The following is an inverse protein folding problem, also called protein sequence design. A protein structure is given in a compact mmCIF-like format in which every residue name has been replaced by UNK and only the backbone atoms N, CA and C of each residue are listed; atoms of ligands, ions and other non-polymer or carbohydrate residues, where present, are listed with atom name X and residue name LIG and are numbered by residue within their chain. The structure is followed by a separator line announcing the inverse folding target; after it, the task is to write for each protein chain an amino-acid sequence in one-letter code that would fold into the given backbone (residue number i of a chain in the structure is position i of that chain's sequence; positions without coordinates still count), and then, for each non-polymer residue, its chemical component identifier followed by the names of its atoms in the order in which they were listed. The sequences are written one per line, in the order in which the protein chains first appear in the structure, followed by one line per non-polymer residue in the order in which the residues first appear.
data_IF_557755101155
#
_entry.id   IF_557755101155
#
_cell.length_a   1.000
_cell.length_b   1.000
_cell.length_c   1.000
_cell.angle_alpha   90.00
_cell.angle_beta   90.00
_cell.angle_gamma   90.00
#
_symmetry.space_group_name_H-M   'P 1'
#
loop_
_entity.id
_entity.type
_entity.pdbx_description
1 polymer ?
#
# COMPACT_ATOMS: atom_id res chain seq x y z
N UNK A 1 9.24 -9.55 26.88
CA UNK A 1 8.15 -9.18 25.29
C UNK A 1 8.37 -8.02 24.62
N UNK A 2 9.03 -7.85 23.67
CA UNK A 2 8.57 -6.93 22.96
C UNK A 2 7.55 -6.73 22.22
N UNK A 3 6.76 -5.41 23.00
CA UNK A 3 5.12 -5.10 22.56
C UNK A 3 5.21 -4.68 20.75
N UNK A 4 4.64 -5.70 19.84
CA UNK A 4 4.73 -4.99 18.57
C UNK A 4 3.14 -4.14 18.48
N UNK A 5 3.00 -3.16 18.18
CA UNK A 5 2.04 -1.90 17.62
C UNK A 5 0.69 -2.91 16.87
N UNK A 6 -0.65 -2.76 17.63
CA UNK A 6 -1.71 -3.04 16.59
C UNK A 6 -1.31 -2.39 15.13
N UNK A 7 -1.37 -3.42 14.21
CA UNK A 7 -1.05 -2.89 12.98
C UNK A 7 -2.59 -3.00 12.10
N UNK A 8 -2.74 -1.62 11.41
CA UNK A 8 -4.08 -1.30 10.75
C UNK A 8 -3.40 -1.62 8.85
N UNK A 9 -3.92 -2.41 8.58
CA UNK A 9 -3.84 -2.44 6.82
C UNK A 9 -4.73 -1.65 5.74
N UNK A 10 -4.45 -0.27 5.23
CA UNK A 10 -5.18 0.61 4.50
C UNK A 10 -4.93 0.01 3.04
N UNK A 11 -6.13 -0.09 2.27
CA UNK A 11 -6.36 -0.48 1.24
C UNK A 11 -7.58 0.11 0.23
N UNK A 12 -7.71 -0.07 -0.87
CA UNK A 12 -8.82 0.65 -1.85
C UNK A 12 -8.58 0.84 -3.16
N UNK A 13 -9.84 1.02 -3.82
CA UNK A 13 -9.25 0.90 -4.95
C UNK A 13 -8.80 2.49 -5.71
N UNK A 14 -8.00 2.52 -7.05
CA UNK A 14 -7.32 3.52 -7.45
C UNK A 14 -8.54 4.98 -7.20
N UNK A 15 -8.51 5.87 -6.61
CA UNK A 15 -8.86 7.19 -6.27
C UNK A 15 -9.90 7.17 -5.24
N UNK A 16 -10.19 5.66 -4.55
CA UNK A 16 -10.71 6.09 -3.37
C UNK A 16 -10.38 7.01 -1.99
N UNK A 17 -8.94 7.50 -2.32
CA UNK A 17 -8.63 8.63 -0.90
C UNK A 17 -7.98 7.85 0.26
N UNK A 18 -7.87 6.69 0.07
CA UNK A 18 -6.90 5.73 0.82
C UNK A 18 -5.45 6.57 1.79
N UNK A 19 -5.02 7.79 0.46
CA UNK A 19 -3.81 8.30 1.33
C UNK A 19 -3.88 9.47 1.19
N UNK A 20 -5.21 9.97 1.67
CA UNK A 20 -6.34 11.13 2.27
C UNK A 20 -6.16 10.88 3.85
N UNK A 21 -6.90 9.36 3.90
CA UNK A 21 -6.75 8.80 5.03
C UNK A 21 -5.72 8.24 6.10
N UNK A 22 -4.71 7.67 5.06
CA UNK A 22 -3.20 7.37 5.55
C UNK A 22 -2.77 9.17 6.24
N UNK A 23 -3.01 10.13 5.47
CA UNK A 23 -2.20 11.38 5.83
C UNK A 23 -3.20 11.58 7.20
N UNK A 24 -4.71 11.63 7.28
CA UNK A 24 -5.37 12.17 8.41
C UNK A 24 -5.03 11.29 9.75
N UNK A 25 -4.80 10.00 9.46
CA UNK A 25 -4.29 8.98 10.83
C UNK A 25 -2.96 10.20 10.95
N UNK A 26 -2.08 10.21 10.38
CA UNK A 26 -0.57 11.16 11.17
C UNK A 26 -0.80 12.58 11.33
N UNK A 27 -1.44 12.97 11.18
CA UNK A 27 -2.03 14.31 10.77
C UNK A 27 -2.77 14.96 12.50
N UNK A 28 -3.94 14.16 12.59
CA UNK A 28 -4.86 14.74 13.52
C UNK A 28 -4.43 13.36 14.69
N UNK A 29 -4.14 12.01 14.56
CA UNK A 29 -4.34 11.07 15.62
C UNK A 29 -2.59 10.16 15.64
N UNK A 30 -1.52 11.17 15.71
CA UNK A 30 -0.35 10.97 15.42
C UNK A 30 -0.10 9.30 15.40
N UNK A 31 -0.99 8.36 14.09
CA UNK A 31 -0.64 7.24 14.31
C UNK A 31 0.45 7.26 12.84
N UNK A 32 1.26 6.24 13.24
CA UNK A 32 2.43 6.41 11.95
C UNK A 32 2.28 5.68 10.78
N UNK A 33 2.04 5.67 9.79
CA UNK A 33 1.65 5.06 8.73
C UNK A 33 3.21 4.71 7.79
N UNK A 34 3.01 3.77 6.87
CA UNK A 34 4.26 3.01 6.86
C UNK A 34 3.70 3.36 5.05
N UNK A 35 4.25 3.94 3.89
CA UNK A 35 3.60 3.94 2.92
C UNK A 35 4.48 2.69 1.63
N UNK A 36 3.46 1.42 1.93
CA UNK A 36 4.10 0.49 0.89
C UNK A 36 4.56 0.58 -0.44
N UNK A 37 4.06 1.38 -1.14
CA UNK A 37 4.35 1.91 -2.60
C UNK A 37 5.73 2.09 -2.74
N UNK A 38 5.56 3.24 -1.84
CA UNK A 38 6.59 4.42 -1.80
C UNK A 38 8.42 3.56 -1.48
N UNK A 39 8.17 2.90 -0.34
CA UNK A 39 8.87 2.01 0.47
C UNK A 39 9.45 0.82 -0.73
N UNK A 40 8.92 0.39 -1.40
CA UNK A 40 9.16 -0.72 -2.52
C UNK A 40 9.81 -0.14 -3.36
N UNK A 41 9.37 1.18 -3.87
CA UNK A 41 9.94 1.77 -4.94
C UNK A 41 11.65 2.15 -4.05
N UNK A 42 11.68 2.58 -3.58
CA UNK A 42 12.75 3.30 -2.45
C UNK A 42 13.51 2.38 -2.54
N UNK A 43 13.11 0.77 -1.74
CA UNK A 43 14.26 -0.63 -1.68
C UNK A 43 14.83 -0.73 -3.45
N UNK A 44 14.46 -0.26 -4.43
CA UNK A 44 15.27 -0.99 -5.91
C UNK A 44 16.85 -0.10 -6.09
N UNK A 45 16.79 0.76 -5.05
CA UNK A 45 17.48 2.02 -5.15
C UNK A 45 18.47 2.19 -3.98
N UNK A 46 18.00 1.63 -2.93
CA UNK A 46 18.71 1.68 -1.51
C UNK A 46 19.41 0.30 -1.39
N UNK A 47 18.44 -0.96 -1.66
CA UNK A 47 19.42 -2.05 -1.28
C UNK A 47 19.95 -2.70 -2.09
N UNK A 48 21.30 -2.62 -1.95
CA UNK A 48 22.49 -3.05 -2.75
C UNK A 48 22.30 -5.03 -3.45
N UNK A 49 21.59 -5.57 -2.24
CA UNK A 49 21.40 -6.88 -2.62
C UNK A 49 20.28 -6.80 -3.69
N UNK A 50 19.41 -6.24 -3.72
CA UNK A 50 18.27 -6.18 -4.47
C UNK A 50 18.53 -5.57 -5.80
N UNK A 51 19.37 -4.78 -6.18
CA UNK A 51 19.67 -4.14 -7.61
C UNK A 51 20.49 -5.19 -8.08
N UNK A 52 21.31 -5.75 -7.37
CA UNK A 52 22.40 -6.52 -7.89
C UNK A 52 21.38 -7.98 -8.35
N UNK A 53 20.53 -8.25 -7.50
CA UNK A 53 19.33 -9.48 -8.02
C UNK A 53 19.29 -9.10 -9.22
N UNK A 54 17.84 -7.95 -8.89
CA UNK A 54 17.78 -7.09 -10.36
C UNK A 54 18.55 -7.05 -11.52
N UNK A 55 19.64 -6.65 -11.74
CA UNK A 55 20.64 -7.16 -12.75
C UNK A 55 20.96 -7.80 -13.38
N UNK A 56 20.76 -9.40 -12.61
CA UNK A 56 21.58 -10.98 -12.87
C UNK A 56 20.03 -11.31 -13.39
N UNK A 57 18.72 -10.71 -12.95
CA UNK A 57 17.67 -11.63 -13.69
C UNK A 57 16.96 -10.80 -14.51
N UNK A 58 17.19 -9.26 -14.83
CA UNK A 58 16.88 -8.44 -15.89
C UNK A 58 17.35 -7.50 -16.57
N UNK A 59 18.73 -7.63 -16.46
CA UNK A 59 19.83 -6.68 -16.92
C UNK A 59 20.14 -5.89 -16.33
N UNK A 60 21.20 -5.71 -16.24
CA UNK A 60 22.72 -4.24 -16.20
C UNK A 60 21.85 -3.03 -16.18
N UNK A 61 21.51 -2.79 -17.89
CA UNK A 61 21.09 -1.61 -18.27
C UNK A 61 19.94 -1.04 -17.65
N UNK A 62 18.91 -1.57 -17.00
CA UNK A 62 18.52 -0.66 -15.96
C UNK A 62 18.38 -0.12 -15.45
N UNK A 63 19.84 0.28 -14.65
CA UNK A 63 20.77 1.18 -13.77
C UNK A 63 21.43 2.11 -14.52
N UNK A 64 21.61 2.16 -15.60
CA UNK A 64 22.60 2.74 -16.73
C UNK A 64 22.08 4.25 -17.10
N UNK A 65 21.33 4.49 -15.78
CA UNK A 65 20.53 5.89 -15.29
C UNK A 65 21.59 7.19 -15.61
N UNK A 66 21.40 8.38 -15.86
CA UNK A 66 21.89 9.90 -15.31
C UNK A 66 22.49 9.55 -13.55
N UNK A 67 21.57 9.37 -12.96
CA UNK A 67 21.66 9.37 -11.36
C UNK A 67 22.23 7.80 -10.87
N UNK A 68 22.06 6.65 -11.91
CA UNK A 68 22.34 5.06 -11.42
C UNK A 68 21.38 5.11 -10.70
N UNK A 69 19.82 5.69 -11.09
CA UNK A 69 18.47 4.97 -10.31
C UNK A 69 17.94 3.80 -11.33
N UNK A 70 16.90 3.06 -10.54
CA UNK A 70 16.15 2.23 -11.38
C UNK A 70 15.56 2.89 -12.78
N UNK A 71 15.50 2.48 -13.90
CA UNK A 71 14.58 2.29 -14.74
C UNK A 71 13.32 1.85 -15.01
N UNK A 72 12.38 2.69 -14.01
CA UNK A 72 10.97 1.94 -13.56
C UNK A 72 10.37 1.38 -14.87
N UNK A 73 10.48 2.62 -16.00
CA UNK A 73 9.68 2.94 -16.80
C UNK A 73 10.21 1.61 -18.04
N UNK A 74 11.43 1.29 -18.01
CA UNK A 74 11.78 -0.02 -19.13
C UNK A 74 11.59 -0.76 -18.29
N UNK A 75 11.98 -1.88 -17.21
CA UNK A 75 11.57 -2.65 -15.94
C UNK A 75 9.60 -2.64 -15.90
N UNK A 76 9.14 -2.03 -15.98
CA UNK A 76 7.61 -1.55 -16.37
C UNK A 76 7.65 -2.64 -17.83
N UNK A 77 8.28 -2.24 -18.85
CA UNK A 77 7.72 -2.54 -20.20
C UNK A 77 8.63 -3.89 -20.39
N UNK A 78 9.28 -4.68 -19.07
CA UNK A 78 9.66 -5.97 -19.17
C UNK A 78 8.47 -7.13 -18.61
N UNK A 79 8.35 -6.24 -17.43
CA UNK A 79 7.64 -7.43 -16.98
C UNK A 79 5.32 -7.20 -16.86
N UNK A 80 5.21 -5.94 -17.72
CA UNK A 80 3.77 -5.55 -18.22
C UNK A 80 3.53 -6.98 -19.00
N UNK A 81 4.22 -7.12 -19.94
CA UNK A 81 3.02 -8.09 -20.60
C UNK A 81 4.08 -10.22 -20.44
N UNK A 82 4.80 -10.20 -19.44
CA UNK A 82 5.61 -11.09 -19.14
C UNK A 82 4.77 -11.50 -17.73
N UNK A 83 3.68 -12.68 -17.61
CA UNK A 83 3.86 -13.08 -16.36
C UNK A 83 5.06 -13.59 -15.39
N UNK A 84 5.76 -14.43 -16.03
CA UNK A 84 6.81 -14.99 -15.45
C UNK A 84 7.48 -13.89 -14.93
N UNK A 85 8.28 -12.85 -15.59
CA UNK A 85 8.66 -11.88 -15.13
C UNK A 85 8.36 -11.08 -14.01
N UNK A 86 6.92 -11.30 -13.99
CA UNK A 86 6.53 -10.29 -12.71
C UNK A 86 6.55 -11.15 -11.78
N UNK A 87 6.20 -12.52 -11.39
CA UNK A 87 6.68 -13.36 -10.44
C UNK A 87 7.96 -13.53 -10.00
N UNK A 88 8.84 -13.20 -10.68
CA UNK A 88 10.21 -13.22 -10.52
C UNK A 88 10.51 -11.91 -9.70
N UNK A 89 10.07 -10.69 -10.26
CA UNK A 89 10.55 -9.88 -9.53
C UNK A 89 9.75 -9.25 -8.12
N UNK A 90 8.32 -9.83 -8.26
CA UNK A 90 7.79 -9.77 -6.85
C UNK A 90 8.79 -10.97 -5.83
N UNK A 91 8.86 -11.92 -6.07
CA UNK A 91 9.79 -12.58 -5.72
C UNK A 91 11.12 -12.06 -5.10
N UNK A 92 11.41 -11.68 -5.67
CA UNK A 92 12.88 -10.68 -5.30
C UNK A 92 12.64 -9.65 -4.08
N UNK A 93 11.37 -8.58 -4.84
CA UNK A 93 11.06 -7.34 -3.56
C UNK A 93 10.26 -7.59 -2.45
N UNK A 94 9.57 -8.62 -2.63
CA UNK A 94 8.34 -9.18 -1.43
C UNK A 94 9.11 -9.25 -0.06
N UNK A 95 10.07 -10.13 -0.02
CA UNK A 95 10.90 -10.39 1.48
C UNK A 95 11.44 -9.58 2.03
N UNK A 96 11.87 -8.15 1.09
CA UNK A 96 12.67 -7.32 1.10
C UNK A 96 11.55 -6.10 1.84
N UNK A 97 10.84 -5.56 1.14
CA UNK A 97 9.47 -4.99 1.95
C UNK A 97 9.09 -5.31 3.24
N UNK A 98 8.90 -6.45 3.41
CA UNK A 98 8.31 -7.59 4.66
C UNK A 98 9.34 -7.22 5.85
N UNK A 99 10.60 -7.15 5.34
CA UNK A 99 11.57 -6.90 6.35
C UNK A 99 11.89 -5.60 6.62
N UNK A 100 11.75 -4.40 6.02
CA UNK A 100 11.88 -3.57 5.76
C UNK A 100 10.61 -2.70 6.19
N UNK A 101 9.27 -3.28 6.62
CA UNK A 101 8.33 -2.91 6.97
C UNK A 101 8.46 -3.66 8.29
N UNK A 102 8.73 -4.54 9.11
CA UNK A 102 9.04 -5.53 10.24
C UNK A 102 9.81 -4.00 11.03
N UNK A 103 10.88 -3.81 10.47
CA UNK A 103 11.76 -2.75 11.24
C UNK A 103 11.43 -1.71 11.04
N UNK A 104 10.92 -1.17 10.18
CA UNK A 104 10.43 0.13 10.26
C UNK A 104 8.71 -0.13 11.93
N UNK A 105 8.07 -0.72 11.81
CA UNK A 105 7.23 -1.17 12.55
C UNK A 105 7.77 -0.93 14.18
N UNK A 106 9.31 -2.01 14.49
CA UNK A 106 9.68 -1.79 15.42
C UNK A 106 10.32 -0.34 16.34
N UNK A 107 11.00 0.52 15.30
CA UNK A 107 10.59 1.85 15.43
C UNK A 107 9.55 2.53 16.24
N UNK A 108 8.44 1.85 16.64
CA UNK A 108 7.27 2.63 16.96
C UNK A 108 6.58 1.28 17.99
N UNK A 109 7.18 0.64 18.47
CA UNK A 109 7.17 -0.40 19.59
C UNK A 109 6.14 0.41 20.52
N UNK A 110 6.19 1.27 21.24
CA UNK A 110 5.19 2.34 21.64
C UNK A 110 4.17 2.95 21.84
N UNK A 111 4.10 2.79 20.14
CA UNK A 111 2.73 2.96 19.89
C UNK A 111 1.48 1.71 20.14
N UNK A 112 0.79 2.37 20.26
CA UNK A 112 -0.22 1.30 20.48
C UNK A 112 -1.46 0.85 19.01
N UNK A 113 -0.97 1.92 18.22
CA UNK A 113 -1.31 1.35 16.76
C UNK A 113 -0.68 2.01 15.58
N UNK A 114 -0.35 1.26 14.39
CA UNK A 114 0.45 1.85 13.60
C UNK A 114 -0.35 1.43 12.16
N UNK A 115 0.14 1.87 11.02
CA UNK A 115 -0.91 1.64 10.04
C UNK A 115 0.25 1.81 8.44
N UNK A 116 -0.51 0.56 7.91
CA UNK A 116 0.73 0.68 6.00
C UNK A 116 -0.54 0.70 5.38
N UNK A 117 -0.59 1.42 4.19
CA UNK A 117 -1.13 1.93 3.16
C UNK A 117 -0.74 0.91 1.94
N UNK A 118 -1.40 0.65 1.07
CA UNK A 118 -0.85 -0.04 -0.09
C UNK A 118 -2.20 -0.08 -1.26
N UNK A 119 -1.69 0.09 -2.57
CA UNK A 119 -3.34 -0.04 -3.17
C UNK A 119 -3.47 -1.57 -3.42
N UNK A 120 -2.35 -2.41 -3.28
CA UNK A 120 -2.29 -4.33 -3.50
C UNK A 120 -2.16 -4.62 -2.36
N UNK A 121 -2.90 -4.08 -1.40
CA UNK A 121 -2.23 -4.92 0.12
C UNK A 121 -2.40 -6.16 -0.23
N UNK A 122 -4.06 -6.67 -0.62
CA UNK A 122 -4.67 -7.71 -0.32
C UNK A 122 -3.82 -8.54 -0.99
N UNK A 123 -2.52 -8.33 -2.18
CA UNK A 123 -1.88 -9.37 -2.82
C UNK A 123 -0.45 -9.44 -1.95
N UNK A 124 -0.25 -8.61 -0.85
CA UNK A 124 1.07 -7.78 -0.31
C UNK A 124 1.50 -9.27 0.95
N UNK A 125 2.61 -9.69 1.17
CA UNK A 125 3.00 -10.74 2.08
C UNK A 125 3.11 -9.74 3.53
N UNK A 126 2.51 -8.54 3.51
CA UNK A 126 2.39 -7.83 4.39
C UNK A 126 1.12 -7.88 5.18
N UNK A 127 -0.13 -8.92 4.42
CA UNK A 127 -1.61 -8.88 5.03
C UNK A 127 -1.44 -9.98 6.37
N UNK A 128 -0.33 -11.00 6.63
CA UNK A 128 -0.29 -11.30 7.79
C UNK A 128 -0.21 -10.80 8.91
N UNK A 129 0.73 -9.75 9.06
CA UNK A 129 1.26 -9.06 10.27
C UNK A 129 0.12 -7.90 9.97
N UNK A 130 -0.97 -7.46 9.52
CA UNK A 130 -2.27 -6.74 9.79
C UNK A 130 -2.74 -7.46 10.80
N UNK A 131 -3.75 -6.63 11.68
CA UNK A 131 -4.10 -6.99 12.97
C UNK A 131 -5.82 -6.91 12.46
N UNK A 132 -6.19 -5.74 11.54
CA UNK A 132 -7.32 -5.53 11.21
C UNK A 132 -7.02 -4.84 9.55
N UNK A 133 -7.81 -4.88 8.82
CA UNK A 133 -7.94 -4.53 7.50
C UNK A 133 -8.94 -2.93 7.20
N UNK A 134 -8.58 -1.90 6.85
CA UNK A 134 -9.69 -0.90 6.40
C UNK A 134 -9.50 -0.90 4.82
N UNK A 135 -10.70 -0.68 4.62
CA UNK A 135 -10.96 -0.78 3.00
C UNK A 135 -11.44 0.68 3.15
N UNK A 136 -11.33 1.26 2.07
CA UNK A 136 -11.68 2.85 1.39
C UNK A 136 -12.15 2.80 0.45
N UNK A 137 -13.78 3.51 0.48
CA UNK A 137 -14.74 2.98 -0.67
C UNK A 137 -14.84 4.43 -0.81
N UNK A 138 -14.89 4.42 -2.30
CA UNK A 138 -15.66 5.97 -3.04
C UNK A 138 -16.88 5.94 -4.24
N UNK A 139 -17.46 6.37 -4.56
CA UNK A 139 -18.18 5.84 -5.68
C UNK A 139 -16.94 5.83 -7.19
N UNK A 140 -17.81 5.50 -8.22
CA UNK A 140 -16.89 5.51 -9.20
C UNK A 140 -16.53 6.41 -10.13
N UNK A 141 -17.25 7.32 -10.36
CA UNK A 141 -17.45 8.62 -10.91
C UNK A 141 -16.10 9.38 -10.57
N UNK A 142 -16.39 9.96 -8.83
CA UNK A 142 -15.90 10.29 -8.14
C UNK A 142 -14.36 9.90 -8.53
N UNK A 143 -13.89 8.52 -8.05
CA UNK A 143 -12.70 7.70 -8.19
C UNK A 143 -11.97 8.60 -9.66
N UNK A 144 -12.68 7.81 -10.47
CA UNK A 144 -12.11 8.77 -11.96
C UNK A 144 -11.88 9.82 -12.07
N UNK A 145 -12.92 11.05 -11.50
CA UNK A 145 -12.67 11.94 -11.52
C UNK A 145 -11.61 12.66 -10.43
N UNK A 146 -11.34 12.33 -9.37
CA UNK A 146 -10.18 12.29 -8.27
C UNK A 146 -8.96 11.90 -9.32
N UNK A 147 -8.73 10.67 -9.78
CA UNK A 147 -7.83 10.13 -10.97
C UNK A 147 -7.05 10.92 -11.88
N UNK A 148 -8.41 11.46 -12.34
CA UNK A 148 -8.19 11.63 -13.60
C UNK A 148 -7.23 13.02 -13.68
N UNK A 149 -7.17 14.50 -12.30
CA UNK A 149 -7.27 15.36 -12.42
C UNK A 149 -6.04 15.34 -11.47
N UNK A 150 -5.70 14.27 -10.81
CA UNK A 150 -4.56 14.06 -9.70
C UNK A 150 -3.06 13.91 -11.08
N UNK A 151 -3.83 12.46 -12.00
CA UNK A 151 -2.53 12.16 -12.63
C UNK A 151 -2.42 12.40 -14.20
N UNK A 152 -3.68 13.66 -14.51
CA UNK A 152 -3.31 14.68 -15.54
C UNK A 152 -3.51 13.41 -17.06
N UNK A 153 -4.55 12.44 -17.08
CA UNK A 153 -4.92 11.57 -17.43
C UNK A 153 -6.34 11.10 -17.57
N UNK A 154 -6.65 10.79 -19.22
CA UNK A 154 -8.06 10.67 -19.84
C UNK A 154 -9.09 9.75 -19.11
N UNK A 155 -10.48 10.39 -18.47
CA UNK A 155 -11.25 9.32 -17.66
C UNK A 155 -11.29 7.83 -18.39
N UNK A 156 -10.83 7.58 -20.05
CA UNK A 156 -11.19 5.91 -20.47
C UNK A 156 -9.73 5.51 -19.53
N UNK A 157 -8.74 6.03 -19.98
CA UNK A 157 -7.81 5.48 -19.16
C UNK A 157 -7.76 4.88 -17.81
N UNK A 158 -8.11 6.01 -16.74
CA UNK A 158 -8.61 5.89 -15.23
C UNK A 158 -9.52 4.46 -15.49
N UNK A 159 -10.68 4.49 -16.03
CA UNK A 159 -11.76 3.50 -16.26
C UNK A 159 -11.31 2.54 -16.46
N UNK A 160 -10.11 1.78 -17.40
CA UNK A 160 -9.73 0.72 -17.59
C UNK A 160 -8.86 0.52 -16.71
N UNK A 161 -8.25 1.57 -15.76
CA UNK A 161 -7.46 0.99 -14.84
C UNK A 161 -8.09 0.71 -13.28
N UNK A 162 -9.08 1.28 -13.48
CA UNK A 162 -10.08 0.87 -12.39
C UNK A 162 -11.03 -0.81 -12.54
N UNK A 163 -10.83 -1.10 -13.78
CA UNK A 163 -11.53 -2.41 -14.30
C UNK A 163 -10.47 -3.67 -14.31
N UNK A 164 -9.34 -3.38 -14.28
CA UNK A 164 -8.07 -3.95 -14.28
C UNK A 164 -8.23 -4.52 -12.75
N UNK A 165 -7.72 -3.58 -12.03
CA UNK A 165 -7.79 -3.78 -10.64
C UNK A 165 -9.24 -4.30 -10.17
N UNK A 166 -10.23 -4.18 -10.63
CA UNK A 166 -11.50 -5.01 -9.67
C UNK A 166 -11.20 -6.44 -10.51
N UNK A 167 -10.73 -6.82 -11.87
CA UNK A 167 -10.76 -7.55 -12.24
C UNK A 167 -9.93 -9.42 -11.75
N UNK A 168 -8.78 -7.90 -10.68
CA UNK A 168 -7.76 -8.74 -9.99
C UNK A 168 -8.25 -8.53 -8.76
N UNK A 169 -9.45 -8.28 -8.11
CA UNK A 169 -9.47 -8.39 -6.45
C UNK A 169 -9.45 -9.53 -6.01
N UNK A 170 -8.72 -9.91 -4.71
CA UNK A 170 -8.67 -11.18 -4.14
C UNK A 170 -9.52 -10.71 -2.96
N UNK A 171 -9.89 -12.71 -2.63
CA UNK A 171 -10.83 -12.33 -1.73
C UNK A 171 -10.33 -11.88 -0.28
N UNK A 172 -11.03 -11.44 0.18
CA UNK A 172 -10.50 -10.71 1.68
C UNK A 172 -10.09 -11.96 2.61
N UNK A 173 -8.92 -11.59 3.57
CA UNK A 173 -8.42 -12.58 4.08
C UNK A 173 -9.55 -13.52 5.38
N UNK A 174 -9.12 -14.60 5.68
CA UNK A 174 -9.81 -15.29 6.53
C UNK A 174 -9.54 -14.67 8.36
N UNK A 175 -10.21 -14.26 9.11
CA UNK A 175 -10.02 -14.41 10.64
C UNK A 175 -9.33 -12.71 10.90
N UNK A 176 -9.02 -12.02 9.65
CA UNK A 176 -8.54 -10.47 10.21
C UNK A 176 -10.23 -9.33 10.47
N UNK A 177 -10.20 -8.73 11.19
CA UNK A 177 -11.48 -7.93 10.96
C UNK A 177 -11.22 -7.10 9.90
N UNK A 178 -11.89 -6.80 9.04
CA UNK A 178 -12.06 -5.92 8.11
C UNK A 178 -13.34 -5.00 8.15
N UNK A 179 -13.20 -3.21 7.92
CA UNK A 179 -13.77 -2.82 8.38
C UNK A 179 -13.74 -1.82 6.98
N UNK A 180 -14.68 -1.34 6.31
CA UNK A 180 -15.12 0.02 5.68
C UNK A 180 -15.27 1.10 5.86
N UNK A 181 -14.62 2.02 5.16
CA UNK A 181 -14.32 3.75 5.27
C UNK A 181 -15.26 3.83 3.85
N UNK A 182 -16.60 4.74 3.92
CA UNK A 182 -17.14 5.63 2.52
C UNK A 182 -16.60 6.85 2.41
N UNK A 183 -16.03 7.33 1.74
CA UNK A 183 -15.49 8.62 0.90
C UNK A 183 -15.80 8.84 -0.16
N UNK A 184 -16.91 9.55 -0.04
CA UNK A 184 -17.75 10.07 -0.52
C UNK A 184 -17.69 12.06 -1.08
N UNK A 185 -18.15 12.29 -1.53
CA UNK A 185 -18.08 13.70 -1.40
C UNK A 185 -19.25 14.37 -0.61
N UNK A 186 -20.72 13.89 -0.27
CA UNK A 186 -21.57 14.19 0.60
C UNK A 186 -21.31 12.85 1.96
N UNK A 187 -20.66 12.46 2.04
CA UNK A 187 -20.19 11.46 3.58
C UNK A 187 -19.10 12.36 4.39
N UNK A 188 -19.36 12.80 5.70
CA UNK A 188 -18.53 13.41 6.81
C UNK A 188 -17.58 12.20 7.08
N UNK A 189 -16.31 12.29 6.36
CA UNK A 189 -15.23 11.01 6.15
C UNK A 189 -14.76 11.33 8.10
N UNK A 190 -14.41 12.38 8.74
CA UNK A 190 -13.45 12.46 9.71
C UNK A 190 -14.97 12.22 10.64
N UNK A 191 -15.68 12.12 11.08
CA UNK A 191 -16.37 11.79 12.48
C UNK A 191 -16.37 10.37 11.95
N UNK A 192 -16.52 9.45 10.96
CA UNK A 192 -16.54 7.97 10.77
C UNK A 192 -14.64 7.53 10.98
N UNK A 193 -14.23 8.45 10.72
CA UNK A 193 -12.23 8.13 10.79
C UNK A 193 -12.52 8.08 12.10
N UNK A 194 -12.76 8.95 13.33
CA UNK A 194 -12.86 8.94 14.55
C UNK A 194 -13.39 7.98 15.53
N UNK A 195 -14.58 7.54 15.37
CA UNK A 195 -15.42 6.87 15.82
C UNK A 195 -14.16 5.46 15.26
N UNK A 196 -13.99 4.80 14.14
CA UNK A 196 -13.59 3.90 13.52
C UNK A 196 -11.64 3.97 14.56
N UNK A 197 -11.09 5.04 14.66
CA UNK A 197 -9.75 4.68 15.51
C UNK A 197 -10.37 4.53 16.77
N UNK A 198 -11.23 4.83 17.28
CA UNK A 198 -12.21 4.88 18.70
C UNK A 198 -11.96 3.25 18.87
N UNK A 199 -12.94 2.68 17.69
CA UNK A 199 -12.88 1.22 18.19
C UNK A 199 -11.92 0.71 17.74
N UNK A 200 -10.45 0.97 16.73
CA UNK A 200 -9.19 0.17 16.83
C UNK A 200 -8.21 0.63 18.02
N UNK A 201 -8.25 1.50 18.69
CA UNK A 201 -7.95 1.65 19.94
C UNK A 201 -8.10 0.87 21.11
N UNK A 202 -9.52 0.50 21.56
CA UNK A 202 -10.02 -0.20 21.92
C UNK A 202 -9.39 -1.92 22.11
N UNK A 203 -9.66 -2.20 20.86
CA UNK A 203 -9.24 -3.55 20.37
C UNK A 203 -7.61 -3.84 20.61
N UNK A 204 -6.93 -2.79 19.99
CA UNK A 204 -5.41 -2.68 20.44
C UNK A 204 -5.23 -2.91 22.27
N UNK A 205 -6.10 -2.24 22.40
CA UNK A 205 -5.52 -2.64 24.17
C UNK A 205 -6.35 -3.67 25.31
N UNK A 206 -6.66 -4.37 24.15
CA UNK A 206 -7.75 -5.89 24.18
C UNK A 206 -6.80 -6.95 23.88
N UNK A 207 -5.68 -7.06 22.99
CA UNK A 207 -5.04 -7.81 22.74
C UNK A 207 -3.50 -7.88 23.00
N UNK A 208 -3.75 -7.02 24.46
CA UNK A 208 -2.30 -6.45 25.03
C UNK A 208 -2.81 -6.88 26.61
#
# INVERSE_FOLDING_TARGET
MRYEPFTLGITGGIGSGKSLVAYLLELLYNIPVYDCDTAAKGLYDSDSELREQVCIHFGKSLYETPDGTLDRQKLAGIIFNNPQALKEIEALVHPRVVRHFEAWRSLYAECKLVAVESAILLHSPIVPLCDALLIVEADRNERIERTRKRDRVTANEVASRIARQESNAEALPDGIPVYSLFNGLNTPLLPRLEELISTLLTHAQAAH
#
